data_IF_358942112195
#
_entry.id   IF_358942112195
#
_cell.length_a   1.000
_cell.length_b   1.000
_cell.length_c   1.000
_cell.angle_alpha   90.00
_cell.angle_beta   90.00
_cell.angle_gamma   90.00
#
_symmetry.space_group_name_H-M   'P 1'
#
loop_
_entity.id
_entity.type
_entity.pdbx_description
1 polymer ?
#
# COMPACT_ATOMS: atom_id res chain seq x y z
N UNK A 1 40.45 21.46 18.43
CA UNK A 1 39.04 22.21 18.53
C UNK A 1 37.98 21.52 17.01
N UNK A 2 37.45 20.37 16.68
CA UNK A 2 36.86 19.94 15.47
C UNK A 2 35.78 20.14 16.04
N UNK A 3 34.75 20.69 14.79
CA UNK A 3 33.20 20.55 14.75
C UNK A 3 32.93 18.93 14.50
N UNK A 4 31.40 18.91 14.71
CA UNK A 4 30.61 17.45 14.88
C UNK A 4 30.48 17.44 13.24
N UNK A 5 31.12 15.85 12.85
CA UNK A 5 30.91 15.70 11.32
C UNK A 5 29.07 15.37 10.99
N UNK A 6 29.36 15.85 10.19
CA UNK A 6 27.80 15.57 9.19
C UNK A 6 27.26 14.44 9.56
N UNK A 7 25.64 14.69 9.32
CA UNK A 7 24.90 13.59 9.41
C UNK A 7 24.36 12.75 7.82
N UNK A 8 25.63 11.64 7.32
CA UNK A 8 25.71 11.41 5.95
C UNK A 8 25.02 9.78 5.78
N UNK A 9 24.56 8.99 7.28
CA UNK A 9 24.46 7.73 7.27
C UNK A 9 23.46 7.38 7.99
N UNK A 10 22.20 7.06 7.52
CA UNK A 10 21.29 5.90 7.57
C UNK A 10 20.47 5.92 6.11
N UNK A 11 21.04 6.01 5.16
CA UNK A 11 20.46 4.76 4.41
C UNK A 11 20.68 3.59 4.88
N UNK A 12 19.87 2.92 4.78
CA UNK A 12 19.59 1.72 5.38
C UNK A 12 20.73 0.74 5.31
N UNK A 13 21.75 -0.17 5.74
CA UNK A 13 22.67 -1.06 6.05
C UNK A 13 21.58 -1.98 5.40
N UNK A 14 22.27 -2.99 4.43
CA UNK A 14 20.91 -3.86 3.98
C UNK A 14 20.29 -4.04 2.85
N UNK A 15 20.64 -3.93 1.79
CA UNK A 15 20.35 -4.53 0.65
C UNK A 15 21.56 -5.39 0.26
N UNK A 16 21.23 -6.31 0.89
CA UNK A 16 21.65 -7.81 0.33
C UNK A 16 21.14 -7.94 -0.77
N UNK A 17 22.12 -8.67 -1.77
CA UNK A 17 21.79 -8.66 -3.16
C UNK A 17 20.36 -9.32 -3.14
N UNK A 18 19.44 -8.28 -3.27
CA UNK A 18 18.15 -9.15 -3.61
C UNK A 18 17.84 -10.29 -3.88
N UNK A 19 17.33 -11.61 -2.85
CA UNK A 19 17.81 -12.69 -2.67
C UNK A 19 17.03 -13.31 -4.26
N UNK A 20 17.88 -14.14 -4.81
CA UNK A 20 17.72 -14.67 -6.04
C UNK A 20 16.70 -15.74 -6.30
N UNK A 21 15.35 -15.11 -6.26
CA UNK A 21 14.27 -15.80 -7.31
C UNK A 21 14.57 -15.90 -8.68
N UNK A 22 15.38 -16.13 -8.57
CA UNK A 22 15.83 -16.79 -10.21
C UNK A 22 14.98 -17.02 -10.96
N UNK A 23 14.61 -16.07 -12.37
CA UNK A 23 13.30 -17.10 -12.81
C UNK A 23 13.74 -17.95 -13.22
N UNK A 24 14.35 -18.86 -13.00
CA UNK A 24 14.99 -20.43 -13.62
C UNK A 24 14.10 -21.53 -13.21
N UNK A 25 13.36 -20.99 -11.84
CA UNK A 25 12.76 -22.25 -11.55
C UNK A 25 10.52 -22.06 -12.16
N UNK A 26 10.56 -21.24 -12.99
CA UNK A 26 9.47 -20.66 -12.97
C UNK A 26 9.20 -21.01 -14.74
N UNK A 27 8.20 -21.87 -15.39
CA UNK A 27 8.07 -22.14 -16.51
C UNK A 27 8.15 -20.82 -17.70
N UNK A 28 8.82 -20.69 -18.55
CA UNK A 28 8.56 -19.46 -19.55
C UNK A 28 7.17 -19.00 -19.69
N UNK A 29 6.66 -20.37 -20.10
CA UNK A 29 5.01 -20.56 -20.05
C UNK A 29 3.63 -21.09 -19.43
N UNK A 30 3.50 -19.95 -18.75
CA UNK A 30 2.04 -20.87 -17.29
C UNK A 30 0.97 -20.89 -18.33
N UNK A 31 0.16 -21.96 -18.36
CA UNK A 31 -0.81 -22.37 -18.79
C UNK A 31 -1.49 -22.16 -19.87
N UNK A 32 0.13 -22.29 -20.78
CA UNK A 32 -0.04 -22.14 -22.02
C UNK A 32 -0.53 -21.01 -22.84
N UNK A 33 -0.50 -19.91 -22.11
CA UNK A 33 -0.96 -18.74 -22.53
C UNK A 33 -0.10 -17.35 -21.75
N UNK A 34 0.48 -17.32 -20.68
CA UNK A 34 1.08 -16.47 -19.93
C UNK A 34 3.08 -16.35 -20.21
N UNK A 35 3.26 -15.77 -21.43
CA UNK A 35 4.85 -16.29 -21.22
C UNK A 35 5.48 -14.73 -20.69
N UNK A 36 6.22 -15.51 -19.14
CA UNK A 36 7.16 -14.59 -18.44
C UNK A 36 7.88 -13.85 -18.93
N UNK A 37 7.97 -12.60 -18.78
CA UNK A 37 8.97 -11.63 -19.34
C UNK A 37 10.35 -11.85 -18.12
N UNK A 38 9.48 -11.23 -16.72
CA UNK A 38 10.46 -10.74 -15.79
C UNK A 38 9.66 -10.43 -14.67
N UNK A 39 11.26 -10.02 -13.74
CA UNK A 39 10.48 -10.03 -11.94
C UNK A 39 9.97 -8.90 -11.84
N UNK A 40 9.04 -7.74 -11.14
CA UNK A 40 8.54 -6.67 -10.82
C UNK A 40 8.70 -6.65 -9.49
N UNK A 41 8.66 -7.69 -8.79
CA UNK A 41 8.71 -7.30 -6.80
C UNK A 41 8.83 -8.85 -6.64
N UNK A 42 9.69 -9.02 -5.50
CA UNK A 42 9.55 -9.96 -4.68
C UNK A 42 8.88 -9.21 -2.84
N UNK A 43 7.91 -9.79 -2.20
CA UNK A 43 7.60 -9.69 -0.99
C UNK A 43 7.41 -11.01 -0.06
N UNK A 44 6.94 -10.28 1.30
CA UNK A 44 6.53 -11.85 1.89
C UNK A 44 5.44 -13.10 1.73
N UNK A 45 4.85 -12.99 1.14
CA UNK A 45 3.45 -13.35 0.40
C UNK A 45 3.85 -14.27 -0.73
N UNK A 46 4.46 -13.39 -1.43
CA UNK A 46 4.60 -13.46 -2.81
C UNK A 46 5.19 -12.67 -3.94
N UNK A 47 5.72 -12.95 -5.07
CA UNK A 47 6.85 -12.75 -5.87
C UNK A 47 5.53 -12.21 -7.61
N UNK A 48 5.79 -11.51 -8.21
CA UNK A 48 5.15 -10.55 -9.30
C UNK A 48 5.53 -10.45 -10.34
N UNK A 49 5.33 -10.88 -11.67
CA UNK A 49 6.04 -10.69 -12.99
C UNK A 49 5.17 -10.13 -13.20
N UNK A 50 6.22 -9.66 -14.65
CA UNK A 50 5.26 -9.17 -15.77
C UNK A 50 5.49 -10.14 -17.03
N UNK A 51 4.11 -10.83 -17.49
CA UNK A 51 3.52 -11.58 -17.96
C UNK A 51 3.47 -11.19 -19.40
N UNK A 52 3.20 -11.50 -20.61
CA UNK A 52 2.46 -11.00 -22.21
C UNK A 52 1.77 -12.38 -21.87
N UNK A 53 0.13 -12.09 -21.95
CA UNK A 53 -0.96 -12.89 -22.22
C UNK A 53 -1.06 -13.17 -24.30
N UNK A 54 -0.66 -14.23 -24.70
CA UNK A 54 -0.34 -14.66 -25.61
C UNK A 54 -1.52 -14.55 -25.98
N UNK A 55 -2.86 -14.78 -25.76
CA UNK A 55 -4.06 -14.83 -26.24
C UNK A 55 -4.31 -13.20 -26.44
N UNK A 56 -4.59 -12.50 -25.54
CA UNK A 56 -4.37 -10.77 -26.65
C UNK A 56 -3.32 -10.22 -27.51
N UNK A 57 -2.59 -10.90 -27.21
CA UNK A 57 -1.36 -10.63 -28.44
C UNK A 57 -2.00 -11.60 -29.33
N UNK A 58 -2.13 -12.31 -29.88
CA UNK A 58 -3.03 -13.26 -31.07
C UNK A 58 -3.94 -12.59 -31.75
N UNK A 59 -5.01 -11.76 -30.74
CA UNK A 59 -5.88 -11.16 -31.54
C UNK A 59 -5.62 -9.48 -31.58
N UNK A 60 -4.26 -8.85 -31.75
CA UNK A 60 -3.79 -7.80 -31.63
C UNK A 60 -3.91 -6.78 -31.00
N UNK A 61 -4.32 -7.33 -29.37
CA UNK A 61 -4.10 -5.75 -28.59
C UNK A 61 -2.93 -5.50 -28.34
N UNK A 62 -2.94 -3.99 -28.47
CA UNK A 62 -1.75 -3.22 -28.04
C UNK A 62 -1.00 -3.33 -26.92
N UNK A 63 -1.74 -3.54 -25.89
CA UNK A 63 -0.96 -3.90 -24.48
C UNK A 63 -1.29 -5.39 -23.95
N UNK A 64 -0.70 -5.92 -24.50
CA UNK A 64 -1.11 -7.46 -24.31
C UNK A 64 -0.40 -8.32 -22.52
N UNK A 65 0.01 -6.93 -21.74
CA UNK A 65 0.86 -7.17 -20.93
C UNK A 65 0.18 -7.46 -19.43
N UNK A 66 0.20 -8.22 -18.97
CA UNK A 66 -0.12 -8.60 -17.23
C UNK A 66 1.00 -8.56 -16.38
N UNK A 67 0.45 -8.15 -14.83
CA UNK A 67 1.09 -8.67 -13.51
C UNK A 67 1.39 -10.07 -13.54
N UNK A 68 1.53 -10.48 -13.41
CA UNK A 68 1.34 -12.25 -12.38
C UNK A 68 1.87 -12.06 -11.48
N UNK A 69 1.19 -12.09 -10.54
CA UNK A 69 1.73 -12.55 -8.74
C UNK A 69 1.08 -14.23 -8.49
N UNK A 70 2.23 -14.55 -8.04
CA UNK A 70 2.30 -16.11 -7.43
C UNK A 70 2.80 -15.79 -5.89
N UNK A 71 2.39 -16.96 -4.99
CA UNK A 71 2.85 -17.37 -3.79
C UNK A 71 4.49 -17.67 -3.21
N UNK A 72 4.88 -17.18 -2.48
CA UNK A 72 6.50 -17.90 -2.35
C UNK A 72 6.84 -19.46 -2.08
N UNK A 73 7.61 -20.41 -2.74
CA UNK A 73 7.85 -21.81 -2.41
C UNK A 73 7.54 -22.12 -1.04
N UNK A 74 8.40 -21.33 -0.21
CA UNK A 74 8.68 -21.19 1.34
C UNK A 74 7.20 -21.41 2.28
N UNK A 75 5.97 -20.91 1.87
CA UNK A 75 4.18 -20.77 1.81
C UNK A 75 3.70 -21.79 1.33
N UNK A 76 4.55 -22.54 0.10
CA UNK A 76 3.74 -23.99 -0.43
C UNK A 76 3.35 -25.02 0.91
N UNK A 77 4.23 -24.87 1.85
CA UNK A 77 3.84 -25.79 3.18
C UNK A 77 2.87 -25.41 4.38
N UNK A 78 2.39 -24.40 3.61
CA UNK A 78 1.37 -24.00 4.82
C UNK A 78 0.08 -24.17 3.79
N UNK A 79 -0.62 -25.51 4.27
CA UNK A 79 -1.43 -26.24 3.95
C UNK A 79 -2.50 -24.75 3.46
N UNK A 80 -2.93 -24.62 2.35
CA UNK A 80 -3.82 -23.48 1.88
C UNK A 80 -3.42 -22.06 1.28
N UNK A 81 -2.21 -22.20 0.87
CA UNK A 81 -1.28 -21.03 0.23
C UNK A 81 -2.69 -20.62 -0.92
N UNK A 82 -2.63 -21.89 -2.14
CA UNK A 82 -3.90 -21.24 -2.64
C UNK A 82 -4.69 -20.71 -2.51
N UNK A 83 -5.45 -21.50 -1.48
CA UNK A 83 -6.96 -20.62 -0.82
C UNK A 83 -6.28 -19.29 -0.11
N UNK A 84 -5.36 -18.82 0.10
CA UNK A 84 -4.69 -17.57 0.24
C UNK A 84 -4.42 -16.95 -0.87
N UNK A 85 -3.99 -17.14 -1.74
CA UNK A 85 -4.27 -16.37 -3.07
C UNK A 85 -5.32 -15.91 -3.48
N UNK A 86 -6.49 -16.98 -3.27
CA UNK A 86 -7.69 -17.11 -4.26
C UNK A 86 -8.67 -15.78 -3.56
N UNK A 87 -8.55 -15.98 -1.90
CA UNK A 87 -8.94 -15.07 -1.15
C UNK A 87 -8.81 -13.54 -1.30
N UNK A 88 -6.96 -13.37 -2.07
CA UNK A 88 -6.60 -11.67 -2.17
C UNK A 88 -7.63 -11.83 -3.74
N UNK A 89 -7.39 -12.33 -4.17
CA UNK A 89 -8.39 -12.41 -5.75
C UNK A 89 -9.78 -11.85 -5.38
N UNK A 90 -10.19 -13.06 -4.90
CA UNK A 90 -11.61 -12.60 -4.66
C UNK A 90 -12.35 -10.72 -3.66
N UNK A 91 -11.13 -10.73 -2.69
CA UNK A 91 -11.52 -9.77 -2.57
C UNK A 91 -10.86 -8.30 -3.50
N UNK A 92 -10.10 -8.65 -4.59
CA UNK A 92 -9.69 -7.54 -5.53
C UNK A 92 -10.94 -7.36 -6.53
N UNK A 93 -11.55 -8.50 -6.75
CA UNK A 93 -12.61 -8.68 -8.00
C UNK A 93 -13.98 -7.76 -7.60
N UNK A 94 -14.11 -7.84 -6.12
CA UNK A 94 -15.11 -6.61 -5.49
C UNK A 94 -15.03 -5.34 -5.88
N UNK A 95 -13.22 -5.00 -5.99
CA UNK A 95 -12.78 -3.72 -6.21
C UNK A 95 -13.06 -3.38 -7.35
N UNK A 96 -13.91 -2.00 -7.92
CA UNK A 96 -13.86 -1.37 -9.01
C UNK A 96 -13.66 -0.17 -9.19
N UNK A 97 -12.21 0.56 -9.29
CA UNK A 97 -12.32 1.88 -8.88
C UNK A 97 -10.44 2.21 -9.14
N UNK A 98 -10.61 3.29 -10.25
CA UNK A 98 -10.09 3.98 -10.85
C UNK A 98 -8.33 3.94 -9.92
N UNK A 99 -8.31 4.30 -8.53
CA UNK A 99 -7.18 4.49 -7.23
C UNK A 99 -6.74 2.51 -7.02
N UNK A 100 -7.31 1.52 -7.60
CA UNK A 100 -7.14 0.14 -7.52
C UNK A 100 -6.71 -0.58 -8.28
N UNK A 101 -5.38 -1.44 -7.76
CA UNK A 101 -5.33 -2.30 -9.24
C UNK A 101 -6.15 -3.45 -9.52
N UNK A 102 -6.80 -3.49 -10.79
CA UNK A 102 -7.71 -4.38 -10.97
C UNK A 102 -7.50 -6.12 -11.32
N UNK A 103 -8.13 -6.77 -10.46
CA UNK A 103 -7.43 -7.95 -10.90
C UNK A 103 -8.17 -8.91 -12.11
N UNK A 104 -7.92 -9.67 -13.28
CA UNK A 104 -8.24 -10.37 -14.56
C UNK A 104 -8.74 -11.60 -13.88
N UNK A 105 -7.54 -12.25 -13.40
CA UNK A 105 -7.88 -14.18 -13.66
C UNK A 105 -7.49 -14.48 -12.39
N UNK A 106 -7.74 -16.18 -12.04
CA UNK A 106 -7.07 -16.61 -11.22
C UNK A 106 -7.19 -18.11 -12.01
N UNK A 107 -5.57 -18.68 -11.81
CA UNK A 107 -5.78 -19.92 -12.69
C UNK A 107 -4.67 -20.66 -11.83
N UNK A 108 -5.03 -21.91 -12.11
CA UNK A 108 -4.33 -23.04 -11.40
C UNK A 108 -3.46 -24.05 -13.02
N UNK A 109 -1.74 -23.59 -13.43
CA UNK A 109 -0.69 -24.65 -13.91
C UNK A 109 -1.01 -26.11 -13.83
N UNK A 110 -1.45 -26.63 -14.37
CA UNK A 110 -1.78 -28.27 -13.82
C UNK A 110 -0.21 -28.44 -14.43
N UNK A 111 0.59 -28.38 -15.06
CA UNK A 111 2.18 -28.55 -15.68
C UNK A 111 3.34 -28.50 -14.17
N UNK A 112 2.93 -27.47 -13.70
CA UNK A 112 3.92 -27.00 -12.63
C UNK A 112 3.11 -26.96 -11.47
N UNK A 113 2.09 -27.23 -11.38
CA UNK A 113 1.01 -27.41 -9.90
C UNK A 113 1.34 -26.31 -9.54
N UNK A 114 1.12 -24.99 -9.88
CA UNK A 114 1.27 -23.37 -9.34
C UNK A 114 0.35 -22.89 -9.82
N UNK A 115 -0.45 -22.08 -8.67
CA UNK A 115 -1.83 -21.61 -8.69
C UNK A 115 -0.83 -19.67 -8.81
N UNK A 116 -1.58 -18.85 -9.73
CA UNK A 116 -1.60 -17.49 -9.91
C UNK A 116 -2.58 -16.46 -10.48
N UNK A 117 -2.38 -15.50 -10.28
CA UNK A 117 -3.37 -14.66 -10.57
C UNK A 117 -2.66 -13.43 -11.28
N UNK A 118 -3.18 -13.17 -12.25
CA UNK A 118 -3.37 -11.88 -13.35
C UNK A 118 -4.08 -11.09 -12.83
N UNK A 119 -3.20 -9.54 -12.80
CA UNK A 119 -3.50 -8.34 -12.53
C UNK A 119 -3.33 -6.99 -13.67
N UNK A 120 -4.30 -6.03 -13.60
CA UNK A 120 -3.32 -4.84 -14.05
C UNK A 120 -1.98 -4.35 -14.13
N UNK A 121 -1.13 -4.34 -15.39
CA UNK A 121 0.45 -4.24 -14.94
C UNK A 121 0.15 -2.45 -15.12
N UNK A 122 0.41 -2.13 -13.80
CA UNK A 122 1.00 -0.98 -13.77
C UNK A 122 2.52 0.14 -13.98
N UNK A 123 2.42 0.71 -15.31
CA UNK A 123 3.50 1.29 -15.39
C UNK A 123 3.38 2.45 -14.39
N UNK A 124 5.08 2.51 -13.42
CA UNK A 124 4.95 3.59 -12.61
C UNK A 124 5.99 3.03 -11.42
N UNK A 125 5.96 4.18 -10.35
CA UNK A 125 7.48 4.04 -9.54
C UNK A 125 6.48 4.01 -8.25
N UNK A 126 7.01 3.05 -6.97
CA UNK A 126 6.53 2.75 -5.93
C UNK A 126 6.70 3.79 -4.70
N UNK A 127 5.27 4.36 -4.18
CA UNK A 127 5.60 5.27 -3.56
C UNK A 127 6.53 5.66 -2.22
N UNK A 128 6.89 4.19 -2.00
CA UNK A 128 8.50 4.46 -0.85
C UNK A 128 9.65 5.16 -1.75
N UNK A 129 9.87 4.81 -3.29
CA UNK A 129 10.58 5.13 -4.15
C UNK A 129 10.61 6.48 -3.98
N UNK A 130 9.07 7.14 -4.57
CA UNK A 130 9.02 8.39 -4.27
C UNK A 130 9.47 9.14 -2.93
N UNK A 131 9.06 8.79 -1.86
CA UNK A 131 9.62 9.26 -0.91
C UNK A 131 11.13 9.13 -0.38
N UNK A 132 11.29 8.46 -0.42
CA UNK A 132 13.42 8.24 -0.45
C UNK A 132 14.04 9.38 -1.33
N UNK A 133 13.28 9.96 -2.48
CA UNK A 133 13.65 11.52 -3.04
C UNK A 133 13.24 12.42 -2.01
N UNK A 134 12.35 12.18 -1.73
CA UNK A 134 11.82 13.39 -1.01
C UNK A 134 11.98 13.43 0.64
N UNK A 135 12.61 13.90 1.26
CA UNK A 135 13.24 14.09 2.63
C UNK A 135 12.54 14.91 3.55
N UNK A 136 12.08 15.90 2.59
CA UNK A 136 11.23 17.21 3.34
C UNK A 136 9.68 17.19 2.78
N UNK A 137 9.53 15.86 2.50
CA UNK A 137 8.02 15.58 2.13
C UNK A 137 7.49 16.19 0.53
N UNK A 138 6.35 16.52 0.48
CA UNK A 138 5.69 16.97 -0.99
C UNK A 138 4.77 18.22 -0.68
N UNK A 139 5.50 18.90 -1.55
CA UNK A 139 4.35 20.47 -1.85
C UNK A 139 3.14 20.01 -1.56
N UNK A 140 2.20 20.44 -1.28
CA UNK A 140 0.52 20.88 -1.04
C UNK A 140 -0.21 20.03 -2.57
N UNK A 141 0.41 20.68 -3.52
CA UNK A 141 -0.19 20.98 -4.95
C UNK A 141 0.21 19.11 -5.59
N UNK A 142 1.12 18.62 -5.10
CA UNK A 142 1.84 17.49 -5.82
C UNK A 142 1.47 16.17 -4.31
N UNK A 143 0.74 16.72 -3.44
CA UNK A 143 0.54 15.39 -2.36
C UNK A 143 -1.14 15.15 -1.97
N UNK A 144 -1.79 16.66 -2.54
CA UNK A 144 -2.96 16.34 -2.27
C UNK A 144 -3.89 15.47 -3.45
N UNK A 145 -3.48 15.44 -4.41
CA UNK A 145 -3.94 14.71 -5.67
C UNK A 145 -3.77 12.71 -5.40
N UNK A 146 -2.31 12.59 -4.65
CA UNK A 146 -1.99 11.27 -4.32
C UNK A 146 -2.89 11.09 -2.66
N UNK A 147 -3.12 11.97 -2.06
CA UNK A 147 -3.69 11.68 -0.59
C UNK A 147 -5.34 11.69 -1.04
N UNK A 148 -6.01 12.06 -2.06
CA UNK A 148 -7.11 11.94 -2.30
C UNK A 148 -7.05 10.81 -2.62
N UNK A 149 -6.59 10.22 -3.90
CA UNK A 149 -7.14 9.07 -4.32
C UNK A 149 -6.62 7.57 -4.03
N UNK A 150 -5.63 8.05 -2.79
CA UNK A 150 -5.73 6.75 -1.74
C UNK A 150 -6.72 6.53 -0.85
N UNK A 151 -7.26 7.94 -0.29
CA UNK A 151 -8.47 8.01 0.56
C UNK A 151 -9.75 7.29 -0.14
N UNK A 152 -10.02 7.57 -1.75
CA UNK A 152 -10.61 7.05 -2.40
C UNK A 152 -10.76 5.52 -2.99
N UNK A 153 -9.54 5.26 -3.03
CA UNK A 153 -9.49 3.82 -3.01
C UNK A 153 -9.63 3.02 -1.93
N UNK A 154 -9.27 3.49 -0.63
CA UNK A 154 -9.74 2.86 0.46
C UNK A 154 -11.06 3.14 1.21
N UNK A 155 -11.48 4.31 0.91
CA UNK A 155 -13.34 4.55 1.43
C UNK A 155 -13.96 3.58 0.13
N UNK A 156 -13.82 2.98 -0.98
CA UNK A 156 -14.15 2.72 -2.17
C UNK A 156 -14.06 0.90 -1.24
N UNK A 157 -13.00 0.58 -0.80
CA UNK A 157 -12.28 -0.62 -0.39
C UNK A 157 -13.36 -1.12 1.33
N UNK A 158 -13.62 -0.13 1.88
CA UNK A 158 -14.76 -0.34 3.33
C UNK A 158 -16.13 -0.30 2.58
N UNK A 159 -16.30 0.45 1.71
CA UNK A 159 -17.77 0.42 1.68
C UNK A 159 -18.56 -0.91 1.18
N UNK A 160 -16.96 -1.81 0.28
CA UNK A 160 -17.38 -2.86 -0.31
C UNK A 160 -17.13 -4.15 0.45
N UNK A 161 -17.12 -3.69 1.57
CA UNK A 161 -16.74 -4.71 3.00
C UNK A 161 -15.11 -5.49 2.85
N UNK A 162 -14.38 -4.57 2.29
CA UNK A 162 -13.14 -4.99 2.03
C UNK A 162 -12.28 -4.04 3.25
N UNK A 163 -11.21 -4.71 3.75
CA UNK A 163 -10.39 -4.17 4.57
C UNK A 163 -8.70 -4.54 4.10
N UNK A 164 -8.17 -4.11 3.65
CA UNK A 164 -7.12 -4.18 3.25
C UNK A 164 -5.66 -4.78 4.35
N UNK A 165 -5.44 -4.00 5.58
CA UNK A 165 -4.81 -4.31 6.12
C UNK A 165 -2.90 -4.52 6.09
N UNK A 166 -2.52 -3.71 5.27
CA UNK A 166 -1.36 -3.45 4.71
C UNK A 166 -1.10 -2.46 4.46
N UNK A 167 -1.90 -1.03 4.66
CA UNK A 167 -1.39 0.29 3.70
C UNK A 167 -0.05 0.69 4.34
N UNK A 168 0.56 0.46 3.27
CA UNK A 168 1.91 1.21 3.27
C UNK A 168 2.78 1.69 1.86
N UNK A 169 3.38 2.80 1.84
CA UNK A 169 4.25 3.31 0.68
C UNK A 169 4.67 2.12 0.09
N UNK A 170 4.56 1.37 -0.12
CA UNK A 170 5.24 -0.33 -0.74
C UNK A 170 4.57 -1.06 -1.49
N UNK A 171 2.96 -0.24 -1.20
CA UNK A 171 1.63 -1.26 -1.55
C UNK A 171 1.14 -0.12 -2.58
N UNK A 172 1.71 1.40 -2.64
CA UNK A 172 1.16 2.13 -3.89
C UNK A 172 1.88 2.50 -4.93
N UNK A 173 1.33 2.06 -6.23
CA UNK A 173 1.97 2.38 -7.07
C UNK A 173 1.94 3.85 -7.75
N UNK A 174 2.35 4.96 -8.51
CA UNK A 174 2.00 6.04 -9.04
C UNK A 174 2.35 6.08 -10.68
N UNK A 175 1.16 5.59 -11.17
CA UNK A 175 0.89 5.85 -12.44
C UNK A 175 1.04 7.12 -13.21
N UNK A 176 0.93 7.82 -14.28
CA UNK A 176 0.51 8.87 -14.93
C UNK A 176 -0.65 9.34 -14.50
N UNK A 177 -1.58 8.48 -14.84
CA UNK A 177 -3.67 8.86 -13.99
C UNK A 177 -3.53 9.20 -12.69
N UNK A 178 -2.33 8.54 -11.44
CA UNK A 178 -2.65 9.00 -10.33
C UNK A 178 -1.98 7.87 -9.43
N UNK A 179 -2.44 7.32 -8.51
CA UNK A 179 -2.22 6.67 -7.44
C UNK A 179 -2.85 5.20 -7.82
N UNK A 180 -2.22 4.20 -7.04
CA UNK A 180 -2.71 2.42 -7.33
C UNK A 180 -2.78 1.91 -6.29
N UNK A 181 -3.50 1.52 -5.52
CA UNK A 181 -3.27 0.66 -4.43
C UNK A 181 -3.10 -1.19 -4.54
N UNK A 182 -2.76 -1.57 -3.98
CA UNK A 182 -2.35 -3.13 -4.93
C UNK A 182 -1.81 -3.97 -3.24
N UNK A 183 -1.98 -4.92 -3.45
CA UNK A 183 -1.48 -6.58 -1.90
C UNK A 183 -2.66 -6.43 -1.67
N UNK A 184 -3.87 -6.77 -1.49
CA UNK A 184 -4.37 -7.33 -0.75
C UNK A 184 -4.35 -8.21 -0.04
N UNK A 185 -3.27 -9.10 -0.16
CA UNK A 185 -2.65 -10.57 0.36
C UNK A 185 -2.80 -10.79 2.11
N UNK A 186 -3.05 -9.53 2.38
CA UNK A 186 -2.96 -9.57 4.40
C UNK A 186 -4.39 -8.89 4.51
N UNK A 187 -5.14 -8.78 3.65
CA UNK A 187 -6.94 -7.81 3.38
C UNK A 187 -7.40 -9.46 3.95
N UNK A 188 -8.50 -8.70 4.29
CA UNK A 188 -9.77 -9.87 4.97
C UNK A 188 -11.36 -9.05 4.53
N UNK A 189 -12.34 -9.74 4.10
CA UNK A 189 -13.44 -9.18 4.39
C UNK A 189 -13.98 -9.25 5.89
N UNK A 190 -14.64 -8.10 5.93
CA UNK A 190 -16.10 -7.45 6.88
C UNK A 190 -16.56 -8.20 7.73
N UNK A 191 -16.55 -8.40 8.81
CA UNK A 191 -17.21 -9.90 9.39
C UNK A 191 -18.36 -9.35 8.63
N UNK A 192 -19.24 -10.96 8.66
CA UNK A 192 -20.50 -11.22 7.23
C UNK A 192 -20.43 -11.28 6.34
N UNK A 193 -19.31 -10.65 5.94
CA UNK A 193 -18.93 -10.28 4.33
C UNK A 193 -18.40 -11.63 4.25
N UNK A 194 -18.65 -12.72 2.76
CA UNK A 194 -17.84 -13.94 2.39
C UNK A 194 -17.39 -14.33 3.03
N UNK A 195 -18.74 -14.88 4.33
CA UNK A 195 -18.57 -16.43 5.05
C UNK A 195 -17.63 -17.47 4.57
N UNK A 196 -16.75 -17.81 5.23
CA UNK A 196 -15.90 -18.95 4.68
C UNK A 196 -14.74 -19.04 3.48
N UNK A 197 -14.81 -17.85 3.00
CA UNK A 197 -12.95 -17.07 2.70
C UNK A 197 -12.07 -17.81 4.01
N UNK A 198 -11.07 -18.09 2.84
CA UNK A 198 -9.58 -18.55 3.53
C UNK A 198 -8.87 -17.25 4.31
N UNK A 199 -9.15 -17.22 5.49
CA UNK A 199 -8.14 -15.95 6.15
C UNK A 199 -6.57 -16.61 6.50
N UNK A 200 -5.43 -15.75 6.22
CA UNK A 200 -4.42 -15.78 6.68
C UNK A 200 -4.44 -15.64 8.77
N UNK A 201 -3.97 -17.03 9.17
CA UNK A 201 -3.85 -16.75 10.48
C UNK A 201 -2.56 -15.83 11.09
N UNK A 202 -3.06 -14.51 10.78
CA UNK A 202 -2.27 -13.64 11.06
C UNK A 202 -1.46 -13.61 12.78
N UNK A 203 -1.52 -13.87 13.89
CA UNK A 203 -0.97 -14.12 14.43
C UNK A 203 0.19 -15.42 14.85
N UNK A 204 0.22 -16.20 13.72
CA UNK A 204 0.85 -17.14 13.42
C UNK A 204 2.08 -16.92 12.87
N UNK A 205 2.08 -15.58 11.58
CA UNK A 205 3.39 -15.13 10.99
C UNK A 205 3.39 -13.66 11.17
N UNK A 206 3.08 -12.66 12.10
CA UNK A 206 3.14 -11.46 12.23
C UNK A 206 3.02 -10.83 10.95
N UNK A 207 1.98 -10.86 10.45
CA UNK A 207 1.83 -10.74 8.91
C UNK A 207 1.43 -9.21 8.33
N UNK A 208 2.37 -8.47 9.00
CA UNK A 208 1.99 -6.94 9.15
C UNK A 208 3.30 -6.36 8.63
N UNK A 209 3.22 -4.91 8.11
CA UNK A 209 4.27 -4.19 8.20
C UNK A 209 4.81 -3.16 9.37
N UNK A 210 5.75 -3.84 10.26
CA UNK A 210 5.09 -3.07 11.57
C UNK A 210 5.41 -1.44 12.21
N UNK A 211 6.11 -1.00 11.29
CA UNK A 211 6.01 0.49 11.41
C UNK A 211 4.59 1.02 11.14
N UNK A 212 3.65 0.80 9.98
CA UNK A 212 2.83 1.13 9.28
C UNK A 212 1.22 0.05 10.62
N UNK A 213 1.46 -0.81 11.04
CA UNK A 213 0.43 -1.65 11.78
C UNK A 213 0.30 -0.79 12.83
N UNK A 214 -1.44 -0.43 13.54
CA UNK A 214 -1.88 0.11 14.75
C UNK A 214 -1.65 -0.87 15.70
N UNK A 215 -1.64 -0.02 17.31
CA UNK A 215 -1.14 -0.82 18.03
C UNK A 215 -2.67 -2.28 18.53
N UNK A 216 -3.33 -2.09 18.19
CA UNK A 216 -4.55 -3.26 18.69
C UNK A 216 -4.26 -4.23 17.60
N UNK A 217 -3.48 -3.91 16.69
CA UNK A 217 -3.04 -5.11 15.84
C UNK A 217 -2.14 -5.43 16.25
N UNK A 218 -1.51 -5.48 16.76
CA UNK A 218 -0.44 -5.57 17.60
C UNK A 218 -0.69 -6.47 18.97
N UNK A 219 -1.31 -5.96 19.43
CA UNK A 219 -1.98 -7.05 20.53
C UNK A 219 -2.99 -8.00 19.88
N UNK A 220 -2.76 -8.12 19.21
CA UNK A 220 -3.78 -9.33 19.07
C UNK A 220 -5.49 -8.88 18.38
N UNK A 221 -5.59 -7.72 18.68
CA UNK A 221 -7.22 -7.46 18.17
C UNK A 221 -7.15 -7.58 16.62
N UNK A 222 -8.46 -7.95 16.30
CA UNK A 222 -9.33 -8.22 15.00
C UNK A 222 -8.93 -6.51 14.16
N UNK A 223 -8.74 -7.01 12.59
CA UNK A 223 -8.42 -6.05 11.62
C UNK A 223 -9.77 -5.38 11.35
N UNK A 224 -9.50 -4.29 11.54
CA UNK A 224 -10.91 -3.17 11.43
C UNK A 224 -10.47 -2.14 10.35
N UNK A 225 -12.21 -0.96 10.05
CA UNK A 225 -11.53 0.15 8.86
C UNK A 225 -10.80 0.68 9.98
N UNK A 226 -10.22 1.04 11.10
CA UNK A 226 -9.89 1.92 12.40
C UNK A 226 -8.28 1.65 11.86
N UNK A 227 -8.20 0.32 11.72
CA UNK A 227 -6.52 -0.23 11.48
C UNK A 227 -6.54 0.89 9.96
N UNK A 228 -6.62 0.35 9.20
CA UNK A 228 -6.53 0.69 7.98
C UNK A 228 -6.39 2.31 7.85
N UNK A 229 -7.05 3.08 9.10
CA UNK A 229 -6.99 4.47 8.82
C UNK A 229 -5.60 4.51 9.53
N UNK A 230 -5.00 3.99 10.46
CA UNK A 230 -4.26 4.73 11.08
C UNK A 230 -2.96 4.33 10.19
N UNK A 231 -2.82 3.22 9.50
CA UNK A 231 -1.84 3.23 8.53
C UNK A 231 -2.18 4.32 7.22
N UNK A 232 -2.96 4.32 6.58
CA UNK A 232 -2.80 5.44 6.13
C UNK A 232 -2.87 6.93 7.03
N UNK A 233 -3.61 7.41 7.64
CA UNK A 233 -2.73 8.46 8.20
C UNK A 233 -1.14 8.49 8.86
N UNK A 234 -0.18 7.47 8.67
CA UNK A 234 0.88 7.22 9.09
C UNK A 234 1.20 7.55 7.44
N UNK A 235 0.85 7.26 5.94
CA UNK A 235 1.11 7.47 4.89
C UNK A 235 0.97 8.82 4.62
N UNK A 236 -0.03 9.48 5.11
CA UNK A 236 -0.49 10.96 4.53
C UNK A 236 0.33 11.80 5.58
N UNK A 237 0.96 11.09 6.34
CA UNK A 237 1.62 12.11 7.59
C UNK A 237 3.60 12.48 6.21
N UNK A 238 3.67 10.61 6.38
CA UNK A 238 4.86 10.81 5.41
C UNK A 238 5.01 11.29 4.35
N UNK A 239 3.56 11.24 3.44
CA UNK A 239 4.00 12.19 2.71
C UNK A 239 3.90 13.81 2.17
N UNK A 240 3.43 14.08 3.84
CA UNK A 240 3.61 15.52 4.01
C UNK A 240 4.99 16.19 4.41
N UNK A 241 5.84 15.35 5.13
CA UNK A 241 6.85 15.72 6.07
C UNK A 241 7.89 14.93 5.88
N UNK A 242 7.98 14.19 4.59
CA UNK A 242 9.14 13.45 4.33
C UNK A 242 9.33 12.34 5.33
N UNK A 243 8.91 11.95 6.40
CA UNK A 243 9.32 11.03 7.59
C UNK A 243 8.19 10.15 8.23
N UNK A 244 8.70 9.40 8.53
CA UNK A 244 7.27 8.49 9.18
C UNK A 244 6.97 9.44 10.66
N UNK A 245 5.49 9.17 10.67
CA UNK A 245 5.08 10.14 12.19
C UNK A 245 5.61 9.51 13.66
N UNK A 246 6.46 8.26 13.52
CA UNK A 246 6.39 7.73 14.66
C UNK A 246 7.81 6.92 14.20
N UNK A 247 9.23 7.81 13.51
CA UNK A 247 10.37 7.22 13.68
C UNK A 247 10.52 5.60 12.73
N UNK A 248 9.29 5.19 12.16
CA UNK A 248 9.28 3.72 11.52
C UNK A 248 9.16 2.52 13.49
N UNK A 249 9.50 3.41 13.98
CA UNK A 249 8.87 2.05 14.91
C UNK A 249 7.36 1.30 15.09
N UNK A 250 7.21 0.34 15.55
CA UNK A 250 6.51 -0.67 15.88
C UNK A 250 5.24 0.47 16.64
N UNK A 251 3.87 0.76 16.78
CA UNK A 251 2.97 1.41 17.22
C UNK A 251 2.77 1.18 18.76
N UNK A 252 3.09 0.34 18.94
CA UNK A 252 3.45 -0.59 20.67
C UNK A 252 4.69 0.40 21.17
N UNK A 253 5.66 0.38 20.97
CA UNK A 253 7.07 1.10 20.99
C UNK A 253 6.77 2.44 21.20
N UNK A 254 6.12 3.19 20.29
CA UNK A 254 6.16 4.54 20.06
C UNK A 254 4.66 5.22 20.67
N UNK A 255 4.06 4.21 21.14
CA UNK A 255 3.31 4.68 22.44
C UNK A 255 4.12 4.33 23.63
N UNK A 256 4.59 3.94 23.73
CA UNK A 256 5.38 3.31 25.20
C UNK A 256 6.35 4.75 25.33
N UNK A 257 6.59 5.17 24.34
CA UNK A 257 7.70 6.22 24.06
C UNK A 257 6.93 7.97 24.52
N UNK A 258 5.55 7.73 24.20
CA UNK A 258 4.40 8.87 24.13
C UNK A 258 4.60 9.83 22.87
N UNK A 259 5.61 9.24 21.58
CA UNK A 259 5.85 9.80 20.47
C UNK A 259 4.36 10.37 20.33
N UNK A 260 3.36 10.37 20.42
CA UNK A 260 1.90 10.92 19.84
C UNK A 260 2.39 12.65 20.51
N UNK A 261 2.67 12.44 21.57
CA UNK A 261 2.81 14.11 22.28
C UNK A 261 3.39 15.11 21.74
N UNK A 262 4.63 14.16 20.94
CA UNK A 262 5.61 15.00 20.30
C UNK A 262 5.58 15.26 18.59
N UNK A 263 4.54 14.81 18.19
CA UNK A 263 3.68 14.94 16.97
C UNK A 263 3.02 15.93 16.80
N UNK A 264 4.01 17.02 15.78
CA UNK A 264 3.92 18.31 14.97
C UNK A 264 2.98 17.75 13.86
N UNK A 265 2.24 19.22 13.11
CA UNK A 265 1.86 19.17 11.65
C UNK A 265 3.01 19.14 11.27
N UNK A 266 3.07 18.67 10.18
CA UNK A 266 3.81 18.31 8.93
C UNK A 266 3.83 19.59 8.16
N UNK A 267 5.15 20.32 7.63
CA UNK A 267 5.06 21.81 6.98
C UNK A 267 4.30 21.80 6.40
N UNK A 268 4.18 21.03 5.16
CA UNK A 268 3.38 20.93 3.57
C UNK A 268 2.14 20.50 4.14
N UNK A 269 1.54 20.59 5.07
CA UNK A 269 0.19 19.82 5.07
C UNK A 269 -1.01 20.86 5.41
N UNK A 270 -1.39 21.45 4.97
CA UNK A 270 -3.05 22.77 5.81
C UNK A 270 -3.15 22.63 6.53
N UNK A 271 -3.06 24.03 7.48
CA UNK A 271 -3.55 23.65 8.31
C UNK A 271 -4.31 23.15 8.81
N UNK A 272 -5.37 23.88 8.32
CA UNK A 272 -7.14 22.74 8.39
C UNK A 272 -6.92 21.32 8.58
N UNK A 273 -6.30 20.61 7.87
CA UNK A 273 -6.40 19.25 7.63
C UNK A 273 -5.84 18.58 9.12
N UNK A 274 -4.87 19.31 9.88
CA UNK A 274 -4.02 18.90 10.90
C UNK A 274 -4.67 17.78 11.99
N UNK A 275 -6.02 18.32 12.87
CA UNK A 275 -6.98 17.50 13.49
C UNK A 275 -7.25 16.83 13.14
N UNK A 276 -7.71 16.57 11.65
CA UNK A 276 -8.16 14.99 11.02
C UNK A 276 -7.18 13.91 11.19
N UNK A 277 -6.31 14.80 10.33
CA UNK A 277 -4.69 13.46 10.15
C UNK A 277 -4.35 13.26 11.77
N UNK A 278 -3.92 14.10 12.61
CA UNK A 278 -4.08 14.26 13.78
C UNK A 278 -5.14 12.74 14.84
N UNK A 279 -6.64 13.11 14.01
CA UNK A 279 -7.44 11.61 14.63
C UNK A 279 -7.18 10.28 14.34
N UNK A 280 -6.73 10.28 12.81
CA UNK A 280 -6.45 9.29 12.55
C UNK A 280 -4.73 8.44 12.90
N UNK A 281 -4.27 9.24 13.66
CA UNK A 281 -2.93 9.09 14.29
C UNK A 281 -3.28 8.46 15.71
N UNK A 282 -4.05 8.32 15.82
CA UNK A 282 -4.08 8.28 17.40
C UNK A 282 -4.02 6.43 17.65
N UNK A 283 -3.53 6.06 18.30
CA UNK A 283 -2.91 4.90 19.27
C UNK A 283 -4.42 4.23 19.62
N UNK A 284 -5.01 4.69 20.07
CA UNK A 284 -6.33 4.32 20.49
C UNK A 284 -7.27 4.47 19.51
N UNK A 285 -7.78 3.02 19.53
CA UNK A 285 -9.20 3.18 18.22
C UNK A 285 -10.05 3.62 18.41
N UNK A 286 -10.19 3.76 19.96
CA UNK A 286 -11.78 4.69 20.38
C UNK A 286 -11.72 6.34 20.32
N UNK A 287 -10.45 6.49 19.84
CA UNK A 287 -10.24 8.30 19.98
C UNK A 287 -9.64 8.15 18.39
N UNK A 288 -9.81 7.38 17.31
CA UNK A 288 -9.83 7.10 15.96
C UNK A 288 -11.02 7.44 15.09
N UNK A 289 -11.46 8.37 15.46
CA UNK A 289 -13.18 8.87 15.12
C UNK A 289 -13.11 9.01 13.86
N UNK A 290 -12.30 9.05 13.03
CA UNK A 290 -12.64 9.65 11.46
C UNK A 290 -12.57 8.31 10.63
N UNK A 291 -13.07 8.03 9.55
CA UNK A 291 -12.79 7.02 8.57
C UNK A 291 -12.36 7.79 7.01
N UNK A 292 -12.47 7.03 6.28
CA UNK A 292 -11.51 7.52 4.91
C UNK A 292 -12.42 8.53 3.89
N UNK A 293 -14.06 8.49 3.94
CA UNK A 293 -14.84 9.26 3.89
C UNK A 293 -14.30 10.78 4.21
N UNK A 294 -14.66 10.86 5.92
CA UNK A 294 -14.49 11.93 6.44
C UNK A 294 -13.09 12.91 6.13
N UNK A 295 -11.90 12.02 5.89
CA UNK A 295 -10.37 12.36 5.81
C UNK A 295 -10.57 12.70 4.43
N UNK A 296 -10.94 12.27 3.39
CA UNK A 296 -11.11 12.43 1.64
C UNK A 296 -12.25 13.92 1.58
N UNK A 297 -13.52 14.28 2.10
CA UNK A 297 -13.83 15.20 2.76
C UNK A 297 -13.49 16.58 3.00
N UNK A 298 -12.20 16.42 4.26
CA UNK A 298 -11.54 17.14 4.80
C UNK A 298 -10.69 17.85 3.62
N UNK A 299 -10.39 16.72 3.04
CA UNK A 299 -8.91 17.30 1.77
C UNK A 299 -9.74 17.91 0.40
N UNK A 300 -10.82 17.42 0.23
CA UNK A 300 -11.41 18.04 -1.09
C UNK A 300 -11.56 19.52 -0.58
N UNK A 301 -11.96 19.98 0.52
CA UNK A 301 -12.79 21.88 1.10
C UNK A 301 -10.95 22.39 1.33
N UNK A 302 -10.08 21.95 1.35
CA UNK A 302 -8.58 22.78 1.20
C UNK A 302 -8.64 22.92 -0.32
N UNK A 303 -9.26 24.63 -1.12
CA UNK A 303 -8.39 24.76 -2.20
C UNK A 303 -7.43 25.66 -2.49
N UNK A 304 -7.09 25.27 -3.08
CA UNK A 304 -5.56 25.83 -3.63
C UNK A 304 -6.01 27.31 -3.46
N UNK A 305 -6.17 28.32 -2.40
CA UNK A 305 -5.94 29.65 -2.43
C UNK A 305 -4.52 30.12 -3.28
N UNK A 306 -5.03 30.24 -4.60
CA UNK A 306 -4.01 31.24 -5.07
C UNK A 306 -3.77 32.62 -4.80
N UNK A 307 -3.21 32.74 -3.97
CA UNK A 307 -2.30 34.30 -2.64
C UNK A 307 -1.36 34.47 -4.01
N UNK A 308 -2.26 35.42 -5.13
CA UNK A 308 -1.87 36.41 -6.24
C UNK A 308 -0.94 37.04 -4.60
N UNK A 309 0.26 37.32 -4.52
CA UNK A 309 0.37 38.39 -4.07
C UNK A 309 -0.15 40.16 -4.52
N UNK A 310 -0.85 40.75 -3.59
CA UNK A 310 -1.06 42.46 -3.37
C UNK A 310 -0.19 43.01 -3.49
N UNK A 311 0.83 42.67 -5.27
CA UNK A 311 1.85 43.77 -5.09
C UNK A 311 0.73 44.82 -6.16
N UNK A 312 1.63 45.76 -6.42
CA UNK A 312 0.42 46.86 -7.66
C UNK A 312 -0.97 46.72 -7.16
N UNK A 313 -1.04 47.39 -6.27
CA UNK A 313 -2.24 49.40 -6.28
C UNK A 313 -1.97 49.57 -5.05
N UNK A 314 -0.79 51.05 -5.59
CA UNK A 314 -0.19 52.06 -4.83
C UNK A 314 0.47 53.00 -6.07
N UNK A 315 0.07 53.85 -6.87
CA UNK A 315 0.10 54.95 -6.99
C UNK A 315 -0.69 55.47 -8.49
#
# INVERSE_FOLDING_TARGET
>A
MTAPQRWQQACLPGLEPLATARLSELPLLLAQRYRVERLLGAGAMGVVYRARDLLHEQFGDPAPWVALKLLNPDFVDITDASALLYSEFVLMRRLCHPCVVRAYSFEVDNTCARTFMTQELIEGRSLDRLLCERPEGLPWPALQPIAMGLLEALAHAHQRGVLHGDVKPGNVLLAEEGPRLFDFGLGRPMAGVLPGLAQLNRSRFKAWTPAYAAAELMEGAPLSVATDIYALGCVLYELASGIHPFQRLDALKAREQGLVRTLRRPAQLPRPLWPALRQALSFDPEQRNINADQLLEAFRKVEFQRRWPRFWHRS
#
